data_IF_357257365924
#
_entry.id   IF_357257365924
#
_cell.length_a   1.000
_cell.length_b   1.000
_cell.length_c   1.000
_cell.angle_alpha   90.00
_cell.angle_beta   90.00
_cell.angle_gamma   90.00
#
_symmetry.space_group_name_H-M   'P 1'
#
loop_
_entity.id
_entity.type
_entity.pdbx_description
1 polymer ?
#
# COMPACT_ATOMS: atom_id res chain seq x y z
N UNK A 1 -57.87 55.05 31.29
CA UNK A 1 -56.28 55.54 32.28
C UNK A 1 -55.39 54.41 32.22
N UNK A 2 -54.58 54.44 31.05
CA UNK A 2 -53.78 53.05 30.38
C UNK A 2 -52.46 53.06 31.47
N UNK A 3 -51.54 51.95 31.46
CA UNK A 3 -50.50 51.93 31.73
C UNK A 3 -49.98 50.21 31.71
N UNK A 4 -49.92 49.65 30.88
CA UNK A 4 -49.21 47.95 30.57
C UNK A 4 -47.80 48.38 29.64
N UNK A 5 -46.73 49.04 30.12
CA UNK A 5 -45.33 48.93 30.00
C UNK A 5 -45.02 47.52 29.10
N UNK A 6 -44.92 47.39 27.78
CA UNK A 6 -44.58 46.09 27.45
C UNK A 6 -43.14 46.12 27.21
N UNK A 7 -42.09 45.28 28.22
CA UNK A 7 -40.76 45.30 27.81
C UNK A 7 -40.50 44.25 26.96
N UNK A 8 -39.99 44.53 25.94
CA UNK A 8 -39.64 43.88 24.66
C UNK A 8 -38.44 43.79 24.87
N UNK A 9 -37.60 42.46 25.68
CA UNK A 9 -36.28 41.85 25.45
C UNK A 9 -36.25 41.12 23.84
N UNK A 10 -34.85 41.88 23.46
CA UNK A 10 -34.39 41.15 22.16
C UNK A 10 -33.72 40.19 22.65
N UNK A 11 -33.86 38.71 22.38
CA UNK A 11 -33.24 37.72 22.45
C UNK A 11 -31.92 37.76 21.23
N UNK A 12 -31.22 38.29 21.03
CA UNK A 12 -29.97 38.35 19.90
C UNK A 12 -29.25 36.38 20.74
N UNK A 13 -29.92 35.62 19.83
CA UNK A 13 -29.46 34.38 19.91
C UNK A 13 -28.05 34.68 18.86
N UNK A 14 -27.07 35.22 19.72
CA UNK A 14 -25.46 34.50 19.03
C UNK A 14 -25.37 32.65 19.14
N UNK A 15 -25.60 32.66 17.84
CA UNK A 15 -25.33 31.11 17.11
C UNK A 15 -23.72 31.09 17.34
N UNK A 16 -23.58 30.74 18.39
CA UNK A 16 -22.21 30.45 18.44
C UNK A 16 -21.89 28.88 17.48
N UNK A 17 -21.63 29.16 15.86
CA UNK A 17 -20.86 28.13 15.06
C UNK A 17 -20.05 27.49 16.03
N UNK A 18 -20.68 26.37 16.78
CA UNK A 18 -19.62 25.13 16.83
C UNK A 18 -18.45 24.95 16.11
N UNK A 19 -17.21 25.61 15.58
CA UNK A 19 -16.29 25.59 15.27
C UNK A 19 -15.75 23.65 15.10
N UNK A 20 -16.07 23.36 14.43
CA UNK A 20 -15.69 21.50 14.22
C UNK A 20 -14.27 21.19 14.64
N UNK A 21 -14.14 20.69 16.33
CA UNK A 21 -12.65 20.84 16.69
C UNK A 21 -11.77 19.90 15.55
N UNK A 22 -10.90 20.55 15.14
CA UNK A 22 -9.74 20.20 14.80
C UNK A 22 -9.29 18.74 14.75
N UNK A 23 -9.03 18.52 13.54
CA UNK A 23 -8.21 17.39 12.73
C UNK A 23 -7.58 17.25 11.21
N UNK A 24 -8.81 17.67 10.70
CA UNK A 24 -8.86 17.91 9.45
C UNK A 24 -8.49 19.16 8.63
N UNK A 25 -7.38 19.96 9.14
CA UNK A 25 -7.06 21.03 8.31
C UNK A 25 -7.30 20.66 7.16
N UNK A 26 -7.48 21.46 6.46
CA UNK A 26 -7.04 21.56 4.21
C UNK A 26 -6.04 21.58 4.09
N UNK A 27 -5.69 20.90 3.73
CA UNK A 27 -4.09 21.16 2.97
C UNK A 27 -4.06 22.49 1.87
N UNK A 28 -4.93 22.81 2.02
CA UNK A 28 -5.35 23.73 0.72
C UNK A 28 -5.65 24.84 1.14
N UNK A 29 -5.04 26.07 0.84
CA UNK A 29 -5.70 28.02 0.96
C UNK A 29 -7.31 27.61 1.02
N UNK A 30 -7.67 28.53 2.14
CA UNK A 30 -9.12 28.84 2.01
C UNK A 30 -9.61 29.92 0.66
N UNK A 31 -8.67 30.46 0.35
CA UNK A 31 -9.35 31.15 -1.18
C UNK A 31 -8.74 31.19 -2.57
N UNK A 32 -8.17 29.56 -2.43
CA UNK A 32 -7.69 29.00 -3.35
C UNK A 32 -8.71 28.54 -4.14
N UNK A 33 -8.47 28.88 -5.77
CA UNK A 33 -9.94 28.62 -6.78
C UNK A 33 -9.40 27.44 -7.52
N UNK A 34 -9.74 26.17 -7.86
CA UNK A 34 -9.54 25.77 -8.95
C UNK A 34 -10.79 25.29 -9.60
N UNK A 35 -10.04 25.34 -11.31
CA UNK A 35 -11.25 25.14 -12.47
C UNK A 35 -11.95 23.67 -12.75
N UNK A 36 -12.78 23.01 -13.01
CA UNK A 36 -13.45 22.11 -12.88
C UNK A 36 -12.86 20.66 -13.99
N UNK A 37 -12.04 21.43 -14.83
CA UNK A 37 -11.18 20.30 -15.62
C UNK A 37 -9.73 19.90 -14.34
N UNK A 38 -9.53 20.58 -13.89
CA UNK A 38 -8.27 20.10 -12.75
C UNK A 38 -9.07 19.41 -11.55
N UNK A 39 -9.83 20.10 -10.56
CA UNK A 39 -10.92 19.36 -10.06
C UNK A 39 -11.00 17.89 -10.42
N UNK A 40 -11.51 17.72 -11.93
CA UNK A 40 -11.84 16.02 -12.13
C UNK A 40 -10.60 15.19 -11.98
N UNK A 41 -9.50 16.02 -13.05
CA UNK A 41 -8.21 15.29 -12.94
C UNK A 41 -7.48 15.04 -11.44
N UNK A 42 -6.99 15.74 -10.68
CA UNK A 42 -6.42 16.15 -9.72
C UNK A 42 -7.40 15.67 -8.52
N UNK A 43 -8.30 15.52 -7.92
CA UNK A 43 -8.91 15.03 -7.06
C UNK A 43 -9.81 13.75 -7.35
N UNK A 44 -9.52 13.40 -8.55
CA UNK A 44 -10.27 11.99 -8.87
C UNK A 44 -12.21 12.10 -8.59
N UNK A 45 -12.38 13.49 -9.00
CA UNK A 45 -13.42 13.25 -8.94
C UNK A 45 -14.20 13.06 -10.67
N UNK A 46 -15.51 12.66 -10.41
CA UNK A 46 -16.71 12.25 -10.83
C UNK A 46 -16.87 13.90 -11.75
N UNK A 47 -17.61 14.24 -12.76
CA UNK A 47 -18.09 15.74 -12.99
C UNK A 47 -19.52 15.56 -12.44
N UNK A 48 -20.18 14.25 -11.99
CA UNK A 48 -21.24 14.82 -11.44
C UNK A 48 -21.28 14.54 -9.88
N UNK A 49 -20.56 14.14 -9.46
CA UNK A 49 -19.60 14.34 -8.00
C UNK A 49 -19.81 15.65 -7.65
N UNK A 50 -19.11 16.64 -8.43
CA UNK A 50 -19.03 18.23 -8.59
C UNK A 50 -20.34 18.44 -8.44
N UNK A 51 -21.21 18.03 -9.29
CA UNK A 51 -22.55 19.07 -9.45
C UNK A 51 -23.36 18.60 -8.14
N UNK A 52 -23.26 17.49 -7.83
CA UNK A 52 -24.29 16.66 -6.61
C UNK A 52 -23.92 17.66 -5.67
N UNK A 53 -22.68 18.01 -5.27
CA UNK A 53 -22.22 18.18 -4.11
C UNK A 53 -22.57 19.94 -3.37
N UNK A 54 -22.87 20.39 -4.58
CA UNK A 54 -23.40 21.75 -4.54
C UNK A 54 -22.50 22.85 -4.18
N UNK A 55 -21.05 22.67 -4.34
CA UNK A 55 -20.43 23.59 -4.31
C UNK A 55 -20.71 24.73 -4.57
N UNK A 56 -19.83 26.14 -4.04
CA UNK A 56 -20.18 27.30 -4.62
C UNK A 56 -18.90 27.30 -5.64
N UNK A 57 -19.66 28.00 -6.74
CA UNK A 57 -19.17 28.22 -8.69
C UNK A 57 -19.19 29.39 -8.25
N UNK A 58 -18.21 30.37 -8.83
CA UNK A 58 -17.49 31.20 -9.88
C UNK A 58 -17.77 31.09 -11.08
N UNK A 59 -18.70 31.56 -11.63
CA UNK A 59 -18.55 31.47 -13.39
C UNK A 59 -17.70 32.83 -14.09
N UNK A 60 -16.82 32.32 -14.29
CA UNK A 60 -16.05 33.56 -15.26
C UNK A 60 -16.30 33.21 -16.52
N UNK A 61 -16.89 34.37 -17.65
CA UNK A 61 -17.87 34.68 -18.74
C UNK A 61 -16.35 34.56 -19.81
N UNK A 62 -16.00 33.83 -20.48
CA UNK A 62 -15.48 33.73 -21.79
C UNK A 62 -15.72 34.41 -22.59
N UNK A 63 -14.56 35.32 -23.36
CA UNK A 63 -14.80 36.31 -24.25
C UNK A 63 -15.23 35.75 -25.75
N UNK A 64 -14.41 34.44 -25.85
CA UNK A 64 -14.59 33.68 -27.16
C UNK A 64 -16.02 33.34 -27.32
N UNK A 65 -16.34 33.98 -28.08
CA UNK A 65 -17.79 33.09 -28.77
C UNK A 65 -17.79 31.54 -28.84
N UNK A 66 -19.01 31.23 -28.60
CA UNK A 66 -19.49 29.77 -28.73
C UNK A 66 -18.47 29.07 -27.19
N UNK A 67 -17.44 29.40 -27.10
CA UNK A 67 -17.31 28.58 -25.51
C UNK A 67 -17.86 28.86 -24.09
N UNK A 68 -18.05 27.53 -23.48
CA UNK A 68 -18.96 27.63 -22.20
C UNK A 68 -17.54 28.10 -21.27
N UNK A 69 -18.39 29.12 -20.24
CA UNK A 69 -18.04 29.87 -19.45
C UNK A 69 -17.01 29.16 -18.44
N UNK A 70 -15.93 29.58 -18.06
CA UNK A 70 -14.90 29.12 -17.09
C UNK A 70 -15.88 28.55 -15.53
N UNK A 71 -15.48 27.54 -15.21
CA UNK A 71 -16.22 27.29 -13.44
C UNK A 71 -15.28 27.18 -12.80
N UNK A 72 -14.74 28.00 -11.92
CA UNK A 72 -14.38 27.82 -10.80
C UNK A 72 -15.16 27.91 -9.41
N UNK A 73 -14.30 26.65 -8.33
CA UNK A 73 -14.77 26.15 -7.30
C UNK A 73 -13.90 26.41 -6.20
N UNK A 74 -13.83 26.70 -4.79
CA UNK A 74 -13.19 27.03 -3.83
C UNK A 74 -12.35 25.34 -3.50
N UNK A 75 -10.84 25.28 -3.60
CA UNK A 75 -10.09 24.21 -3.99
C UNK A 75 -10.35 23.50 -2.58
N UNK A 76 -10.58 23.93 -1.51
CA UNK A 76 -10.43 23.46 0.10
C UNK A 76 -12.01 22.53 -0.03
N UNK A 77 -13.07 23.23 -0.85
CA UNK A 77 -14.45 22.30 -0.88
C UNK A 77 -14.51 21.09 -1.32
N UNK A 78 -13.44 21.28 -2.74
CA UNK A 78 -13.51 20.20 -4.08
C UNK A 78 -12.29 18.69 -2.77
N UNK A 79 -11.20 19.66 -1.72
CA UNK A 79 -10.85 18.57 -1.09
C UNK A 79 -11.79 17.60 -0.27
N UNK A 80 -12.40 18.41 0.51
CA UNK A 80 -13.22 17.63 1.15
C UNK A 80 -14.51 16.85 0.83
N UNK A 81 -14.68 16.96 -0.16
CA UNK A 81 -15.53 16.10 -1.29
C UNK A 81 -15.00 15.17 -1.77
N UNK A 82 -13.54 15.19 -2.09
CA UNK A 82 -12.32 14.34 -2.39
C UNK A 82 -12.37 13.26 -0.85
N UNK A 83 -12.14 13.72 -0.21
CA UNK A 83 -12.32 12.83 1.38
C UNK A 83 -13.14 12.39 1.53
N UNK A 84 -14.28 12.77 1.66
CA UNK A 84 -15.65 11.81 2.01
C UNK A 84 -16.00 10.76 0.60
N UNK A 85 -15.35 11.18 -0.52
CA UNK A 85 -15.66 10.17 -1.27
C UNK A 85 -14.62 8.97 -1.29
N UNK A 86 -13.80 9.27 -1.06
CA UNK A 86 -12.24 8.26 -1.09
C UNK A 86 -12.35 7.53 0.24
N UNK A 87 -12.77 8.17 1.13
CA UNK A 87 -12.86 7.44 2.60
C UNK A 87 -11.58 8.23 3.40
N UNK A 88 -11.72 9.49 3.64
CA UNK A 88 -10.88 10.53 4.13
C UNK A 88 -9.51 10.66 3.72
N UNK A 89 -8.82 11.56 3.93
CA UNK A 89 -7.28 12.36 3.43
C UNK A 89 -6.41 11.34 3.28
N UNK A 90 -6.41 10.34 4.28
CA UNK A 90 -5.24 9.65 3.74
C UNK A 90 -5.39 8.15 3.05
N UNK A 91 -7.02 8.23 3.15
CA UNK A 91 -7.48 6.72 1.78
C UNK A 91 -7.46 7.75 0.45
N UNK A 92 -7.43 9.08 0.55
CA UNK A 92 -7.40 10.11 -0.70
C UNK A 92 -5.61 9.99 -0.93
N UNK A 93 -4.85 10.38 -0.07
CA UNK A 93 -3.02 10.11 -0.29
C UNK A 93 -2.98 9.01 -0.59
N UNK A 94 -3.22 7.94 -0.16
CA UNK A 94 -2.96 6.50 -0.87
C UNK A 94 -3.21 6.19 -2.49
N UNK A 95 -4.40 6.60 -2.33
CA UNK A 95 -5.17 7.07 -3.60
C UNK A 95 -4.04 7.47 -4.95
N UNK A 96 -3.60 8.56 -4.26
CA UNK A 96 -3.19 9.41 -5.54
C UNK A 96 -1.36 8.61 -5.37
N UNK A 97 -0.59 8.34 -4.37
CA UNK A 97 0.32 7.14 -4.37
C UNK A 97 0.44 6.45 -5.37
N UNK A 98 -0.81 5.37 -5.13
CA UNK A 98 -1.05 4.07 -6.03
C UNK A 98 -1.07 4.65 -7.73
N UNK A 99 -1.85 6.10 -7.97
CA UNK A 99 -1.91 6.66 -9.35
C UNK A 99 -0.35 6.97 -9.94
N UNK A 100 -0.07 7.32 -8.80
CA UNK A 100 1.31 8.14 -9.52
C UNK A 100 2.70 6.77 -9.91
N UNK A 101 2.34 5.33 -9.12
CA UNK A 101 3.09 4.71 -9.59
C UNK A 101 2.42 3.78 -10.85
N UNK A 102 1.18 3.58 -10.87
CA UNK A 102 0.48 3.31 -12.26
C UNK A 102 0.87 4.06 -13.24
N UNK A 103 1.52 5.56 -13.33
CA UNK A 103 1.79 6.74 -14.27
C UNK A 103 2.59 6.53 -14.69
N UNK A 104 3.79 6.37 -13.42
CA UNK A 104 5.57 6.26 -13.52
C UNK A 104 5.69 4.72 -14.69
N UNK A 105 5.04 3.33 -14.20
CA UNK A 105 4.56 2.36 -15.48
C UNK A 105 4.10 2.89 -16.68
N UNK A 106 2.72 3.08 -16.99
CA UNK A 106 2.27 3.58 -18.00
C UNK A 106 2.99 4.47 -19.46
N UNK A 107 3.65 5.44 -18.36
CA UNK A 107 4.30 6.41 -18.91
C UNK A 107 5.43 7.17 -18.87
N UNK A 108 6.85 6.20 -18.24
CA UNK A 108 8.09 6.17 -18.73
C UNK A 108 8.55 7.46 -18.90
N UNK A 109 9.51 7.91 -18.11
CA UNK A 109 10.07 9.33 -18.06
C UNK A 109 9.18 10.84 -18.34
N UNK A 110 7.64 10.56 -18.24
CA UNK A 110 7.04 11.92 -17.71
C UNK A 110 6.55 12.04 -16.78
N UNK A 111 6.41 13.04 -16.22
CA UNK A 111 5.97 13.73 -14.93
C UNK A 111 4.66 13.64 -14.76
N UNK A 112 4.69 13.29 -13.19
CA UNK A 112 2.94 13.08 -12.85
C UNK A 112 2.24 14.54 -12.24
N UNK A 113 2.95 15.70 -12.34
CA UNK A 113 2.65 16.52 -11.45
C UNK A 113 1.15 17.19 -11.64
N UNK A 114 0.98 17.66 -13.08
CA UNK A 114 -0.19 18.13 -13.95
C UNK A 114 -1.20 16.63 -12.91
N UNK A 115 -1.25 15.87 -12.46
CA UNK A 115 -2.59 15.14 -12.14
C UNK A 115 -2.88 14.74 -10.45
N UNK A 116 -2.14 16.31 -10.10
CA UNK A 116 -2.26 15.72 -8.49
C UNK A 116 -2.15 16.87 -8.52
N UNK A 117 -2.95 17.76 -7.06
CA UNK A 117 -2.68 18.79 -6.48
C UNK A 117 -1.55 19.33 -5.75
N UNK A 118 -0.90 20.65 -6.11
CA UNK A 118 0.51 20.98 -5.19
C UNK A 118 0.32 20.72 -3.51
N UNK A 119 -0.50 21.03 -3.43
CA UNK A 119 -0.51 20.43 -1.53
C UNK A 119 -0.41 18.98 -1.29
N UNK A 120 -0.37 18.35 -2.38
CA UNK A 120 -0.15 16.68 -1.78
C UNK A 120 1.32 16.29 -2.57
N UNK A 121 2.11 17.39 -2.72
CA UNK A 121 3.51 17.19 -3.25
C UNK A 121 4.59 16.72 -2.40
N UNK A 122 4.47 16.65 -1.21
CA UNK A 122 5.23 16.59 0.18
C UNK A 122 4.92 14.76 0.46
N UNK A 123 3.61 14.27 -0.14
CA UNK A 123 3.49 12.87 0.28
C UNK A 123 3.12 12.29 -0.62
N UNK A 124 3.37 12.78 -2.14
CA UNK A 124 3.01 11.61 -3.59
C UNK A 124 4.64 11.47 -4.13
N UNK A 125 5.44 12.50 -4.29
CA UNK A 125 6.47 12.76 -5.19
C UNK A 125 7.72 12.03 -4.61
N UNK A 126 8.10 11.62 -3.45
CA UNK A 126 8.64 11.25 -2.62
C UNK A 126 8.45 9.72 -2.70
N UNK A 127 7.15 9.08 -3.00
CA UNK A 127 6.43 7.65 -2.94
C UNK A 127 7.34 6.66 -4.12
N UNK A 128 7.61 5.63 -4.33
CA UNK A 128 8.70 5.03 -5.05
C UNK A 128 8.18 3.57 -4.73
N UNK A 129 7.94 2.77 -5.88
CA UNK A 129 7.43 1.49 -5.67
C UNK A 129 9.11 0.82 -5.93
N UNK A 130 9.85 -0.07 -5.04
CA UNK A 130 11.39 -0.58 -5.58
C UNK A 130 11.23 -1.34 -6.76
N UNK A 131 12.59 -1.56 -7.24
CA UNK A 131 12.84 -1.71 -8.61
C UNK A 131 12.67 -3.34 -8.39
N UNK A 132 12.80 -3.97 -7.00
CA UNK A 132 12.81 -5.61 -7.24
C UNK A 132 11.13 -5.91 -7.26
N UNK A 133 10.22 -5.38 -6.75
CA UNK A 133 8.70 -4.99 -7.16
C UNK A 133 8.60 -4.63 -8.43
N UNK A 134 8.96 -4.02 -9.44
CA UNK A 134 8.99 -3.32 -10.31
C UNK A 134 8.98 -4.84 -11.62
N UNK A 135 10.63 -5.25 -11.19
CA UNK A 135 11.02 -6.42 -11.91
C UNK A 135 9.87 -7.70 -11.72
N UNK A 136 9.76 -7.76 -10.51
CA UNK A 136 8.60 -8.94 -10.53
C UNK A 136 7.50 -9.14 -10.95
N UNK A 137 6.82 -8.35 -11.21
CA UNK A 137 5.48 -7.56 -11.81
C UNK A 137 5.43 -7.58 -13.26
N UNK A 138 6.78 -7.56 -14.06
CA UNK A 138 7.27 -7.53 -15.45
C UNK A 138 7.51 -8.50 -15.60
N UNK A 139 8.33 -9.84 -14.96
CA UNK A 139 8.08 -11.34 -14.89
C UNK A 139 7.10 -12.09 -15.16
N UNK A 140 6.12 -11.64 -14.07
CA UNK A 140 4.98 -11.67 -13.87
C UNK A 140 3.86 -11.73 -15.16
N UNK A 141 3.83 -10.73 -15.33
CA UNK A 141 3.00 -9.83 -16.46
C UNK A 141 3.91 -10.86 -18.17
N UNK A 142 5.02 -11.27 -18.04
CA UNK A 142 5.41 -11.75 -18.87
C UNK A 142 4.88 -13.09 -19.31
N UNK A 143 5.16 -13.73 -18.28
CA UNK A 143 4.80 -15.24 -18.34
C UNK A 143 3.61 -15.50 -18.56
N UNK A 144 2.33 -14.66 -17.72
CA UNK A 144 0.93 -15.12 -17.98
C UNK A 144 0.43 -14.36 -19.02
N UNK A 145 0.98 -13.15 -19.84
CA UNK A 145 0.60 -12.74 -20.82
C UNK A 145 1.42 -12.51 -22.09
N UNK A 146 2.14 -13.55 -22.86
CA UNK A 146 3.15 -13.56 -23.62
C UNK A 146 2.67 -12.95 -25.10
N UNK A 147 3.26 -11.70 -25.19
CA UNK A 147 2.33 -10.77 -26.52
C UNK A 147 1.30 -9.57 -26.30
N UNK A 148 0.74 -9.90 -24.84
CA UNK A 148 0.48 -9.03 -24.49
C UNK A 148 0.48 -8.10 -23.21
N UNK A 149 1.37 -8.05 -22.77
CA UNK A 149 2.05 -7.35 -21.89
C UNK A 149 1.65 -5.61 -21.56
N UNK A 150 1.58 -5.11 -22.96
CA UNK A 150 0.75 -3.71 -22.52
C UNK A 150 -0.85 -3.69 -22.21
N UNK A 151 -1.41 -4.12 -22.62
CA UNK A 151 -3.28 -4.13 -21.95
C UNK A 151 -3.26 -5.05 -20.62
N UNK A 152 -2.27 -5.86 -20.15
CA UNK A 152 -2.74 -6.83 -19.08
C UNK A 152 -1.67 -6.18 -18.46
N UNK A 153 -0.31 -6.21 -18.35
CA UNK A 153 -0.04 -5.15 -17.71
C UNK A 153 -0.23 -4.04 -16.87
N UNK A 154 -0.69 -3.31 -17.63
CA UNK A 154 -1.36 -2.01 -17.05
C UNK A 154 -2.61 -2.51 -15.69
N UNK A 155 -3.68 -3.54 -16.00
CA UNK A 155 -4.34 -3.87 -14.90
C UNK A 155 -3.61 -4.77 -13.58
N UNK A 156 -2.83 -5.53 -14.07
CA UNK A 156 -1.65 -6.22 -13.28
C UNK A 156 -1.20 -5.10 -12.02
N UNK A 157 -0.28 -4.01 -12.70
CA UNK A 157 0.06 -3.14 -11.85
C UNK A 157 -0.85 -2.27 -11.05
N UNK A 158 -1.67 -2.03 -11.65
CA UNK A 158 -3.05 -1.50 -10.74
C UNK A 158 -2.92 -1.94 -9.33
N UNK A 159 -2.96 -3.23 -9.73
CA UNK A 159 -3.66 -4.17 -8.55
C UNK A 159 -2.64 -4.55 -7.67
N UNK A 160 -1.32 -4.10 -8.32
CA UNK A 160 -0.11 -4.43 -7.40
C UNK A 160 -0.01 -2.80 -6.88
N UNK A 161 -0.07 -1.51 -7.60
CA UNK A 161 0.39 -0.49 -6.76
C UNK A 161 -0.75 -0.43 -5.64
N UNK A 162 -1.92 -0.27 -6.31
CA UNK A 162 -3.14 -0.38 -4.52
C UNK A 162 -3.09 -1.33 -3.90
N UNK A 163 -2.29 -2.50 -3.93
CA UNK A 163 -1.78 -3.40 -2.36
C UNK A 163 -0.65 -2.60 -1.84
N UNK A 164 0.31 -2.59 -2.72
CA UNK A 164 1.69 -2.12 -2.38
C UNK A 164 0.76 -0.63 -1.46
N UNK A 165 1.03 0.20 -2.04
CA UNK A 165 0.45 1.56 -0.69
C UNK A 165 -0.34 1.00 0.23
N UNK A 166 -1.41 0.11 0.24
CA UNK A 166 -2.01 -0.25 1.73
C UNK A 166 -0.93 -0.69 2.45
N UNK A 167 -0.06 -1.72 1.99
CA UNK A 167 0.83 -1.89 2.64
C UNK A 167 2.20 -2.19 1.72
N UNK A 168 3.14 -1.46 2.22
CA UNK A 168 4.09 -1.30 1.72
C UNK A 168 5.07 -2.54 2.34
N UNK A 169 6.31 -2.94 1.34
CA UNK A 169 7.06 -3.59 2.16
C UNK A 169 8.13 -2.49 2.95
N UNK A 170 8.68 -3.47 4.18
CA UNK A 170 9.76 -2.37 4.92
C UNK A 170 10.90 -2.33 3.47
N UNK A 171 12.14 -1.46 3.87
CA UNK A 171 13.53 -0.94 3.33
C UNK A 171 14.10 -2.22 3.08
N UNK A 172 14.51 -2.19 1.98
CA UNK A 172 15.56 -3.41 1.65
C UNK A 172 16.92 -2.79 2.31
N UNK A 173 17.86 -3.74 2.58
CA UNK A 173 19.60 -3.10 2.92
C UNK A 173 19.74 -3.57 1.84
N UNK A 174 20.68 -2.54 1.50
CA UNK A 174 21.54 -2.26 0.26
C UNK A 174 22.76 -2.71 -0.02
N UNK A 175 23.75 -2.71 1.49
CA UNK A 175 24.88 -3.32 2.06
C UNK A 175 24.42 -5.12 2.58
N UNK A 176 25.10 -5.71 2.31
CA UNK A 176 24.92 -6.69 2.44
C UNK A 176 25.50 -7.05 4.18
N UNK A 177 24.41 -7.42 5.35
CA UNK A 177 25.06 -7.74 6.46
C UNK A 177 26.62 -8.24 7.24
N UNK A 178 26.99 -7.77 7.90
CA UNK A 178 28.43 -7.72 7.96
C UNK A 178 28.49 -9.39 8.34
N UNK A 179 29.44 -10.09 8.02
CA UNK A 179 30.24 -11.37 8.69
C UNK A 179 30.41 -11.59 10.09
N UNK A 180 29.64 -11.72 11.03
CA UNK A 180 29.52 -12.07 12.04
C UNK A 180 29.38 -13.86 12.35
N UNK A 181 29.91 -14.37 13.43
CA UNK A 181 29.55 -15.97 14.06
C UNK A 181 27.77 -16.04 13.86
N UNK A 182 26.70 -15.18 14.24
CA UNK A 182 25.91 -15.37 14.15
C UNK A 182 24.66 -15.48 12.87
N UNK A 183 25.55 -14.19 12.09
CA UNK A 183 24.71 -14.63 10.55
C UNK A 183 25.59 -15.56 9.79
N UNK A 184 26.73 -16.20 10.15
CA UNK A 184 27.09 -17.07 9.34
C UNK A 184 26.05 -18.68 9.81
N UNK A 185 25.56 -18.45 11.43
CA UNK A 185 25.22 -19.51 11.50
C UNK A 185 23.61 -19.50 10.79
N UNK A 186 22.99 -18.29 10.76
CA UNK A 186 21.94 -18.16 10.02
C UNK A 186 22.00 -18.54 8.76
N UNK A 187 23.16 -18.04 7.71
CA UNK A 187 23.11 -18.69 6.52
C UNK A 187 23.24 -19.74 6.76
N UNK A 188 24.16 -20.62 7.36
CA UNK A 188 24.58 -21.95 7.02
C UNK A 188 23.21 -22.62 6.97
N UNK A 189 22.43 -22.53 8.27
CA UNK A 189 20.90 -22.70 8.45
C UNK A 189 20.24 -22.59 6.94
N UNK A 190 20.32 -21.41 6.38
CA UNK A 190 19.55 -21.13 5.54
C UNK A 190 20.11 -21.96 4.16
N UNK A 191 21.33 -22.17 3.84
CA UNK A 191 22.00 -22.90 3.05
C UNK A 191 21.11 -24.67 2.79
N UNK A 192 20.86 -25.34 4.11
CA UNK A 192 20.42 -26.22 4.46
C UNK A 192 18.58 -26.04 4.09
N UNK A 193 18.08 -24.73 4.11
CA UNK A 193 16.76 -25.14 3.67
C UNK A 193 16.07 -25.98 2.74
N UNK A 194 15.26 -26.36 3.17
CA UNK A 194 14.46 -27.33 2.03
C UNK A 194 13.80 -26.77 0.57
N UNK A 195 13.81 -26.86 -0.10
CA UNK A 195 13.20 -26.59 -1.70
C UNK A 195 12.22 -27.49 -1.64
N UNK A 196 11.42 -26.71 -2.47
CA UNK A 196 10.44 -27.37 -3.09
C UNK A 196 10.55 -27.95 -4.54
N UNK A 197 10.54 -29.28 -4.77
CA UNK A 197 10.97 -29.64 -5.73
C UNK A 197 9.87 -29.18 -7.40
N UNK A 198 10.93 -28.83 -8.21
CA UNK A 198 9.96 -28.29 -9.51
C UNK A 198 8.79 -29.32 -9.78
N UNK A 199 8.00 -28.83 -10.33
CA UNK A 199 7.25 -29.48 -11.02
C UNK A 199 5.85 -30.80 -10.27
N UNK A 200 5.74 -30.54 -9.17
CA UNK A 200 5.36 -31.25 -8.22
C UNK A 200 4.24 -31.15 -8.11
N UNK A 201 3.27 -31.77 -9.58
CA UNK A 201 1.90 -31.91 -9.00
C UNK A 201 1.43 -32.45 -8.11
N UNK A 202 0.32 -31.68 -7.58
CA UNK A 202 -0.34 -32.20 -5.74
C UNK A 202 -0.85 -33.49 -5.92
N UNK A 203 0.27 -34.58 -5.28
CA UNK A 203 0.49 -36.14 -5.13
C UNK A 203 0.27 -35.78 -4.03
N UNK A 204 -0.97 -36.61 -3.02
CA UNK A 204 -1.35 -36.49 -1.80
C UNK A 204 -0.31 -36.77 -0.73
N UNK A 205 -0.52 -35.80 -0.17
CA UNK A 205 -0.44 -35.95 1.78
C UNK A 205 0.82 -36.66 2.24
N UNK A 206 2.04 -37.18 1.82
CA UNK A 206 2.78 -37.89 2.67
C UNK A 206 4.23 -36.40 2.53
N UNK A 207 4.17 -36.73 4.10
CA UNK A 207 5.35 -35.74 4.98
C UNK A 207 6.83 -36.50 3.95
N UNK A 208 7.10 -34.89 3.20
CA UNK A 208 8.43 -35.37 2.44
C UNK A 208 9.39 -34.69 3.49
N UNK A 209 9.65 -35.24 4.05
CA UNK A 209 10.57 -35.06 5.24
C UNK A 209 11.11 -33.37 6.24
N UNK A 210 11.45 -32.28 5.13
CA UNK A 210 11.66 -31.21 6.27
C UNK A 210 10.66 -30.05 5.53
N UNK A 211 9.50 -30.59 4.70
CA UNK A 211 8.40 -29.70 4.40
C UNK A 211 7.11 -29.83 4.84
N UNK A 212 6.22 -28.80 5.14
CA UNK A 212 4.65 -29.77 5.91
C UNK A 212 3.88 -29.11 4.97
N UNK A 213 2.75 -29.25 4.60
CA UNK A 213 1.47 -28.94 3.09
C UNK A 213 0.93 -28.42 4.53
N UNK A 214 0.03 -27.40 4.08
CA UNK A 214 -0.70 -26.38 5.13
C UNK A 214 -2.01 -26.67 4.62
N UNK A 215 -2.67 -28.14 5.09
CA UNK A 215 -4.17 -28.47 4.82
C UNK A 215 -5.11 -26.91 4.81
N UNK A 216 -5.17 -26.46 4.42
CA UNK A 216 -6.32 -25.53 4.42
C UNK A 216 -6.01 -24.21 3.74
N UNK A 217 -5.37 -24.62 2.10
CA UNK A 217 -5.23 -23.12 1.10
C UNK A 217 -6.48 -22.44 1.46
N UNK A 218 -6.44 -21.51 1.38
CA UNK A 218 -7.59 -20.39 1.24
C UNK A 218 -8.20 -20.90 -0.08
N UNK A 219 -9.75 -20.79 -0.45
CA UNK A 219 -10.09 -21.95 -1.70
C UNK A 219 -9.73 -20.96 -2.72
N UNK A 220 -9.88 -19.60 -2.55
CA UNK A 220 -9.49 -18.57 -3.57
C UNK A 220 -7.52 -19.22 -4.65
N UNK A 221 -6.89 -19.31 -3.68
CA UNK A 221 -5.48 -20.18 -4.09
C UNK A 221 -5.55 -20.99 -5.01
N UNK A 222 -6.66 -22.05 -4.74
CA UNK A 222 -6.19 -23.60 -5.43
C UNK A 222 -4.84 -24.27 -5.29
N UNK A 223 -3.67 -23.88 -4.76
CA UNK A 223 -2.82 -24.16 -4.77
C UNK A 223 -2.37 -24.40 -2.83
N UNK A 224 -1.77 -25.45 -2.82
CA UNK A 224 -1.46 -25.94 -1.45
C UNK A 224 -0.15 -25.01 -0.80
N UNK A 225 -0.20 -24.82 0.16
CA UNK A 225 1.13 -23.66 0.86
C UNK A 225 1.77 -24.44 1.50
N UNK A 226 2.89 -24.55 0.80
CA UNK A 226 4.28 -24.87 1.67
C UNK A 226 5.27 -24.00 2.91
N UNK A 227 5.63 -25.07 4.14
CA UNK A 227 6.00 -24.78 4.71
C UNK A 227 7.18 -25.40 5.39
N UNK A 228 8.26 -24.53 5.96
CA UNK A 228 9.56 -25.58 6.72
C UNK A 228 9.25 -26.19 7.26
N UNK A 229 9.43 -27.32 8.12
CA UNK A 229 9.48 -27.98 9.04
C UNK A 229 9.48 -27.75 10.59
N UNK A 230 8.79 -27.53 11.40
CA UNK A 230 8.86 -27.19 12.78
C UNK A 230 10.11 -27.66 13.29
N UNK A 231 11.37 -28.34 12.74
CA UNK A 231 12.21 -28.87 13.53
C UNK A 231 13.29 -27.75 12.39
N UNK A 232 13.15 -27.13 11.38
CA UNK A 232 14.11 -26.37 10.69
C UNK A 232 13.55 -25.01 10.98
N UNK A 233 12.69 -24.36 11.22
CA UNK A 233 12.00 -23.40 11.88
C UNK A 233 12.40 -22.82 13.08
N UNK A 234 13.09 -24.09 14.33
CA UNK A 234 13.11 -24.16 15.53
C UNK A 234 14.95 -23.83 15.34
N UNK A 235 15.24 -24.26 15.01
CA UNK A 235 17.60 -24.20 14.19
C UNK A 235 16.98 -22.56 13.53
N UNK A 236 16.16 -21.94 12.83
CA UNK A 236 16.27 -20.63 11.89
C UNK A 236 15.68 -19.79 13.08
N UNK A 237 14.40 -19.95 14.21
CA UNK A 237 14.65 -18.90 14.97
C UNK A 237 15.69 -19.08 15.85
N UNK A 238 16.29 -19.97 16.44
CA UNK A 238 17.73 -20.13 16.87
C UNK A 238 18.82 -19.05 16.60
N UNK A 239 19.28 -18.92 15.93
CA UNK A 239 20.06 -18.73 14.92
C UNK A 239 19.55 -16.98 14.76
N UNK A 240 18.55 -16.84 14.05
CA UNK A 240 17.96 -15.26 14.71
C UNK A 240 17.50 -14.66 15.87
N UNK A 241 17.78 -15.60 16.64
CA UNK A 241 17.85 -14.63 18.29
C UNK A 241 19.34 -14.75 18.55
N UNK A 242 20.39 -15.29 17.65
CA UNK A 242 21.80 -15.13 17.75
C UNK A 242 21.95 -13.63 17.62
N UNK A 243 21.48 -13.63 15.67
CA UNK A 243 21.82 -11.92 15.02
C UNK A 243 20.89 -10.99 16.00
N UNK A 244 19.72 -11.18 16.50
CA UNK A 244 19.31 -10.12 17.83
C UNK A 244 20.40 -9.63 18.57
N UNK A 245 20.62 -10.52 19.64
CA UNK A 245 21.43 -10.62 20.59
C UNK A 245 22.49 -9.99 20.46
N UNK A 246 23.37 -10.32 19.06
CA UNK A 246 24.72 -9.72 18.46
C UNK A 246 24.45 -8.27 18.06
N UNK A 247 23.36 -8.20 17.22
CA UNK A 247 23.32 -6.57 16.18
C UNK A 247 22.03 -6.09 16.37
N UNK A 248 21.33 -6.39 17.18
CA UNK A 248 19.59 -5.91 17.87
C UNK A 248 18.94 -6.13 16.42
N UNK A 249 17.76 -4.96 16.73
CA UNK A 249 16.27 -5.49 15.99
C UNK A 249 16.89 -4.37 15.19
N UNK A 250 17.65 -3.60 14.50
CA UNK A 250 18.00 -2.41 13.67
C UNK A 250 18.74 -2.94 12.90
N UNK A 251 18.66 -1.97 11.32
CA UNK A 251 19.42 -2.21 10.23
C UNK A 251 20.37 -3.44 10.05
N UNK A 252 21.36 -3.28 10.48
CA UNK A 252 22.37 -4.38 10.49
C UNK A 252 22.30 -5.59 11.49
N UNK A 253 20.89 -5.80 12.18
CA UNK A 253 19.95 -6.87 12.94
C UNK A 253 19.58 -7.56 12.48
N UNK A 254 18.23 -7.71 13.04
CA UNK A 254 16.68 -8.46 12.51
C UNK A 254 16.11 -7.54 11.38
N UNK A 255 16.24 -6.40 11.04
CA UNK A 255 15.85 -5.67 9.94
C UNK A 255 16.95 -6.31 8.89
N UNK A 256 18.06 -6.47 8.91
CA UNK A 256 18.84 -6.92 7.61
C UNK A 256 18.53 -8.87 7.36
N UNK A 257 18.87 -9.68 8.67
CA UNK A 257 18.38 -10.88 8.51
C UNK A 257 17.00 -11.30 7.95
N UNK A 258 15.81 -10.34 8.23
CA UNK A 258 14.52 -10.90 7.82
C UNK A 258 14.41 -10.96 6.18
N UNK A 259 15.43 -10.08 5.70
CA UNK A 259 15.23 -10.40 4.45
C UNK A 259 16.08 -11.37 3.19
N UNK A 260 17.01 -11.89 4.04
CA UNK A 260 17.75 -12.86 3.78
C UNK A 260 16.83 -14.09 3.80
N UNK A 261 16.23 -14.27 5.30
CA UNK A 261 15.13 -15.15 5.48
C UNK A 261 14.12 -15.16 4.44
N UNK A 262 13.50 -14.00 4.34
CA UNK A 262 12.46 -13.62 2.64
C UNK A 262 12.91 -14.32 1.52
N UNK A 263 14.07 -13.51 1.00
CA UNK A 263 14.53 -14.55 -0.06
C UNK A 263 14.80 -16.00 -0.25
N UNK A 264 15.28 -16.51 1.04
CA UNK A 264 15.41 -17.88 0.80
C UNK A 264 13.86 -18.70 0.50
N UNK A 265 13.04 -18.14 1.50
CA UNK A 265 11.69 -18.83 1.46
C UNK A 265 10.92 -18.61 0.07
N UNK A 266 11.01 -17.16 -0.58
CA UNK A 266 10.58 -16.90 -1.46
C UNK A 266 11.02 -17.51 -2.49
N UNK A 267 12.29 -18.16 -2.92
CA UNK A 267 13.38 -18.55 -3.82
C UNK A 267 13.01 -20.57 -3.86
N UNK A 268 13.01 -20.69 -2.33
CA UNK A 268 12.95 -22.14 -1.83
C UNK A 268 11.87 -22.77 -1.53
N UNK A 269 10.30 -22.00 -1.59
CA UNK A 269 9.03 -22.37 -1.55
C UNK A 269 8.45 -22.09 -2.56
N UNK A 270 9.06 -21.08 -3.52
CA UNK A 270 8.21 -20.64 -4.42
C UNK A 270 6.98 -19.62 -4.32
N UNK A 271 7.45 -18.62 -2.84
CA UNK A 271 6.80 -18.52 -1.71
C UNK A 271 6.20 -16.85 -1.88
N UNK A 272 7.12 -16.40 -2.80
CA UNK A 272 7.19 -14.58 -3.16
C UNK A 272 6.26 -14.06 -3.83
N UNK A 273 6.23 -12.83 -3.77
CA UNK A 273 5.50 -11.95 -4.48
C UNK A 273 5.05 -12.66 -5.92
N UNK A 274 3.66 -13.06 -6.33
CA UNK A 274 3.36 -13.61 -7.37
C UNK A 274 1.83 -13.08 -7.42
N UNK A 275 1.44 -13.53 -9.15
CA UNK A 275 0.00 -12.93 -9.17
C UNK A 275 -0.71 -14.41 -9.39
N UNK A 276 -1.99 -14.10 -8.55
CA UNK A 276 -3.12 -15.25 -8.68
C UNK A 276 -4.14 -14.75 -9.87
N UNK A 277 -4.04 -15.97 -11.19
CA UNK A 277 -5.19 -15.62 -11.96
C UNK A 277 -6.69 -15.65 -11.66
N UNK A 278 -7.12 -16.25 -10.65
CA UNK A 278 -8.15 -17.06 -10.80
C UNK A 278 -8.83 -15.85 -9.46
N UNK A 279 -7.96 -15.44 -9.05
CA UNK A 279 -8.63 -14.36 -7.89
C UNK A 279 -8.55 -12.97 -7.96
N UNK A 280 -7.48 -12.80 -9.34
CA UNK A 280 -6.90 -11.50 -9.49
C UNK A 280 -6.14 -10.70 -8.27
N UNK A 281 -4.70 -11.30 -7.59
CA UNK A 281 -4.97 -10.70 -6.93
C UNK A 281 -3.19 -11.15 -6.88
N UNK A 282 -2.71 -9.80 -6.03
CA UNK A 282 -1.19 -9.86 -5.39
C UNK A 282 -0.83 -10.55 -4.45
N UNK A 283 -0.05 -11.89 -4.05
CA UNK A 283 0.09 -12.54 -3.10
C UNK A 283 1.36 -12.25 -2.75
N UNK A 284 1.87 -12.58 -1.29
CA UNK A 284 3.10 -12.58 -1.17
C UNK A 284 3.51 -13.39 0.58
N UNK A 285 3.32 -14.67 0.18
CA UNK A 285 3.35 -15.99 1.18
C UNK A 285 4.49 -15.62 2.22
N UNK A 286 5.90 -15.20 1.53
CA UNK A 286 7.07 -14.87 2.22
C UNK A 286 6.89 -13.93 3.09
N UNK A 287 6.11 -13.03 2.09
CA UNK A 287 6.05 -11.16 3.08
C UNK A 287 6.21 -11.79 5.04
N UNK A 288 5.33 -13.04 5.48
CA UNK A 288 5.05 -12.91 6.57
C UNK A 288 7.00 -12.79 7.85
N UNK A 289 8.15 -13.23 7.07
CA UNK A 289 9.18 -12.77 7.25
C UNK A 289 9.62 -11.52 7.74
N UNK A 290 9.25 -10.42 6.69
CA UNK A 290 9.60 -8.97 6.61
C UNK A 290 8.45 -8.07 7.72
N UNK A 291 7.66 -9.09 8.48
CA UNK A 291 6.36 -8.46 9.26
C UNK A 291 6.92 -8.66 10.97
N UNK A 292 7.22 -7.48 11.68
CA UNK A 292 8.13 -8.10 12.90
C UNK A 292 7.10 -8.43 14.20
N UNK A 293 5.73 -8.95 14.14
CA UNK A 293 5.35 -9.35 15.04
C UNK A 293 5.47 -11.28 14.70
N UNK A 294 6.22 -11.48 14.00
CA UNK A 294 6.68 -13.21 13.78
C UNK A 294 7.65 -13.58 14.95
N UNK A 295 8.11 -12.80 14.93
CA UNK A 295 9.67 -13.00 16.06
C UNK A 295 8.91 -13.15 17.52
N UNK A 296 8.08 -12.10 18.08
CA UNK A 296 7.17 -12.23 19.12
C UNK A 296 6.74 -13.51 19.59
N UNK A 297 5.56 -13.78 18.47
CA UNK A 297 5.13 -15.67 18.73
C UNK A 297 5.72 -16.54 19.25
N UNK A 298 6.78 -16.68 18.59
CA UNK A 298 7.85 -18.13 18.76
C UNK A 298 8.94 -17.91 20.38
N UNK A 299 8.59 -16.40 21.17
CA UNK A 299 9.31 -16.10 22.25
C UNK A 299 8.87 -16.55 23.24
N UNK A 300 6.91 -17.05 22.95
CA UNK A 300 6.30 -16.81 24.18
C UNK A 300 5.56 -18.50 24.39
N UNK A 301 5.83 -19.18 23.40
CA UNK A 301 5.28 -20.74 23.85
C UNK A 301 6.66 -21.42 24.37
N UNK A 302 6.67 -21.57 25.56
CA UNK A 302 7.70 -23.09 26.43
C UNK A 302 7.17 -23.87 25.59
N UNK A 303 8.67 -23.98 25.15
CA UNK A 303 8.41 -25.82 24.11
C UNK A 303 8.51 -26.97 25.59
N UNK A 304 6.81 -27.42 25.60
CA UNK A 304 6.84 -28.21 26.29
C UNK A 304 7.49 -29.70 25.94
N UNK A 305 8.68 -29.98 26.18
CA UNK A 305 9.27 -30.86 25.67
C UNK A 305 8.44 -32.47 26.78
#
# INVERSE_FOLDING_TARGET
MDQQNSTRVKKEEEEETKLPKSTDLSLVPINQKINKSAADKQYRLEKQDIYNAGLEVEIIPRKVVNRKDTQLYFEWEVEQLAWKIHGGQQAFIRRLQALKLLYSYTHPGKSYDHLRPDSYAAFVDLYEMPRWIWNKCSSETTRLFPGQERANGTKLVRLLTREYVNSPYPSRPRIAPPSSPSFNLLRSILDTAPILPDGLKKTNNAERGALYILENPCPALGSARYEWSQGFLAALFHALNGVIADHGEGPDGWEAARWEVYDKASSALNSGLSYVPDTEKWIDPARIWLETPYLKLYKEEPVNE
#
